data_IF_463184704540
#
_entry.id   IF_463184704540
#
_cell.length_a   1.000
_cell.length_b   1.000
_cell.length_c   1.000
_cell.angle_alpha   90.00
_cell.angle_beta   90.00
_cell.angle_gamma   90.00
#
_symmetry.space_group_name_H-M   'P 1'
#
loop_
_entity.id
_entity.type
_entity.pdbx_description
1 polymer ?
#
# COMPACT_ATOMS: atom_id res chain seq x y z
N UNK A 1 7.52 16.65 12.65
CA UNK A 1 7.52 15.39 12.52
C UNK A 1 5.71 14.93 12.78
N UNK A 2 5.49 14.71 11.99
CA UNK A 2 3.89 13.44 12.90
C UNK A 2 3.68 12.23 12.29
N UNK A 3 2.38 11.83 12.78
CA UNK A 3 1.94 10.67 11.66
C UNK A 3 0.78 11.13 10.96
N UNK A 4 1.22 10.35 10.07
CA UNK A 4 0.23 10.36 8.84
C UNK A 4 -0.48 9.24 8.44
N UNK A 5 -1.78 9.21 8.04
CA UNK A 5 -2.34 7.79 7.62
C UNK A 5 -2.80 7.87 6.48
N UNK A 6 -2.69 6.90 5.71
CA UNK A 6 -3.10 6.55 4.19
C UNK A 6 -3.89 5.60 3.82
N UNK A 7 -5.40 5.56 3.44
CA UNK A 7 -6.50 4.76 3.46
C UNK A 7 -6.59 4.59 1.56
N UNK A 8 -6.18 3.30 1.66
CA UNK A 8 -6.38 2.95 -0.01
C UNK A 8 -7.04 1.35 -0.02
N UNK A 9 -8.11 1.82 -1.38
CA UNK A 9 -9.00 0.76 -1.68
C UNK A 9 -8.80 0.17 -2.97
N UNK A 10 -8.08 0.70 -3.91
CA UNK A 10 -7.99 0.10 -5.75
C UNK A 10 -7.03 -0.75 -5.47
N UNK A 11 -7.54 -1.73 -6.25
CA UNK A 11 -6.07 -2.92 -6.31
C UNK A 11 -4.99 -2.37 -7.19
N UNK A 12 -4.12 -3.14 -7.58
CA UNK A 12 -2.59 -3.13 -8.28
C UNK A 12 -3.70 -2.64 -9.87
N UNK A 13 -3.00 -1.42 -10.74
CA UNK A 13 -3.24 -1.27 -11.99
C UNK A 13 -4.69 -1.06 -12.47
N UNK A 14 -5.99 -0.33 -11.37
CA UNK A 14 -7.03 -0.32 -11.23
C UNK A 14 -6.74 0.65 -12.07
N UNK A 15 -5.96 1.64 -11.24
CA UNK A 15 -6.02 3.43 -11.59
C UNK A 15 -4.50 4.13 -11.30
N UNK A 16 -4.39 5.45 -11.59
CA UNK A 16 -3.03 5.82 -11.11
C UNK A 16 -3.21 6.23 -9.88
N UNK A 17 -4.11 5.76 -8.59
CA UNK A 17 -4.05 6.56 -7.45
C UNK A 17 -3.66 5.66 -6.46
N UNK A 18 -3.74 4.06 -6.70
CA UNK A 18 -2.55 3.84 -6.23
C UNK A 18 -1.25 4.02 -6.36
N UNK A 19 -0.87 4.72 -7.23
CA UNK A 19 1.03 5.22 -7.41
C UNK A 19 0.91 6.10 -6.77
N UNK A 20 0.08 7.12 -6.83
CA UNK A 20 -0.03 8.07 -6.35
C UNK A 20 -0.04 7.84 -5.12
N UNK A 21 -0.35 7.23 -4.10
CA UNK A 21 -0.53 7.20 -2.79
C UNK A 21 0.72 6.49 -2.17
N UNK A 22 1.29 6.07 -3.27
CA UNK A 22 3.03 4.90 -2.64
C UNK A 22 4.07 6.61 -3.02
N UNK A 23 3.78 6.89 -4.12
CA UNK A 23 4.29 8.30 -3.93
C UNK A 23 4.26 9.41 -2.74
N UNK A 24 3.04 9.70 -2.50
CA UNK A 24 3.01 10.47 -1.27
C UNK A 24 3.34 9.85 0.18
N UNK A 25 3.67 8.57 0.26
CA UNK A 25 3.83 7.91 1.00
C UNK A 25 5.41 8.28 1.51
N UNK A 26 5.97 7.82 0.16
CA UNK A 26 7.81 7.63 -0.27
C UNK A 26 7.86 9.56 0.06
N UNK A 27 7.09 10.37 -0.20
CA UNK A 27 7.46 12.04 0.33
C UNK A 27 7.24 11.96 1.51
N UNK A 28 6.62 11.78 2.77
CA UNK A 28 6.43 11.71 3.75
C UNK A 28 7.29 11.07 4.74
N UNK A 29 7.50 9.81 4.03
CA UNK A 29 8.63 9.46 5.44
C UNK A 29 10.18 10.29 4.71
N UNK A 30 10.75 10.79 3.53
CA UNK A 30 11.70 11.74 3.46
C UNK A 30 11.12 12.79 4.09
N UNK A 31 10.35 13.73 4.51
CA UNK A 31 9.86 14.48 5.10
C UNK A 31 10.33 14.59 6.77
N UNK A 32 10.67 12.72 6.97
CA UNK A 32 10.04 12.65 8.24
C UNK A 32 8.94 12.56 9.33
N UNK A 33 8.01 12.01 8.63
CA UNK A 33 6.76 11.57 8.88
C UNK A 33 6.93 10.51 9.07
N UNK A 34 6.13 9.93 10.54
CA UNK A 34 5.72 8.64 10.26
C UNK A 34 4.12 7.71 9.18
N UNK A 35 4.17 6.99 9.00
CA UNK A 35 3.16 7.01 8.51
C UNK A 35 2.15 5.64 8.83
N UNK A 36 0.98 5.42 8.77
CA UNK A 36 -0.05 4.48 8.44
C UNK A 36 -0.70 4.40 7.80
N UNK A 37 -0.51 2.59 7.10
CA UNK A 37 -1.51 2.69 5.95
C UNK A 37 -2.42 1.57 5.80
N UNK A 38 -3.99 1.96 6.06
CA UNK A 38 -5.05 0.96 6.15
C UNK A 38 -5.78 0.67 4.42
N UNK A 39 -5.15 -0.89 4.11
CA UNK A 39 -5.52 -1.20 2.75
C UNK A 39 -6.80 -1.86 2.98
N UNK A 40 -8.03 -1.16 2.19
CA UNK A 40 -8.89 -2.29 2.58
C UNK A 40 -9.15 -2.69 1.02
N UNK A 41 -10.44 -3.07 1.25
CA UNK A 41 -11.25 -3.49 -0.28
C UNK A 41 -10.09 -4.12 -1.18
N UNK A 42 -10.11 -3.58 -2.70
CA UNK A 42 -9.19 -4.07 -3.38
C UNK A 42 -7.56 -4.02 -3.25
N UNK A 43 -7.47 -2.87 -2.25
CA UNK A 43 -6.14 -2.37 -1.91
C UNK A 43 -5.41 -3.85 -0.75
N UNK A 44 -6.03 -4.64 -0.56
CA UNK A 44 -5.36 -5.63 0.12
C UNK A 44 -4.40 -6.89 -0.60
N UNK A 45 -5.01 -6.46 -2.39
CA UNK A 45 -4.17 -7.05 -3.22
C UNK A 45 -2.67 -6.34 -3.42
N UNK A 46 -2.17 -5.26 -2.49
CA UNK A 46 -1.28 -4.46 -3.10
C UNK A 46 -0.06 -4.98 -2.72
N UNK A 47 0.13 -5.53 -1.03
CA UNK A 47 1.05 -6.12 -0.86
C UNK A 47 1.31 -7.59 -0.88
N UNK A 48 0.67 -8.33 -2.05
CA UNK A 48 0.21 -9.57 -2.19
C UNK A 48 1.37 -10.36 -2.36
N UNK A 49 1.99 -11.41 -1.54
CA UNK A 49 3.57 -12.31 -1.72
C UNK A 49 3.74 -13.10 -3.03
N UNK A 50 2.61 -13.29 -3.90
CA UNK A 50 2.47 -13.68 -4.83
C UNK A 50 2.41 -12.98 -6.04
N UNK A 51 2.55 -12.12 -6.09
CA UNK A 51 2.19 -11.16 -7.02
C UNK A 51 3.64 -11.43 -8.42
N UNK A 52 3.23 -11.93 -9.38
CA UNK A 52 4.35 -12.12 -10.71
C UNK A 52 4.18 -10.79 -11.65
N UNK A 53 5.30 -10.54 -12.31
CA UNK A 53 5.37 -10.03 -13.52
C UNK A 53 4.50 -10.15 -14.47
N UNK A 54 3.69 -9.46 -15.20
CA UNK A 54 3.42 -9.68 -16.41
C UNK A 54 3.43 -8.73 -17.32
N UNK A 55 2.86 -8.93 -18.67
CA UNK A 55 2.99 -8.42 -19.50
C UNK A 55 1.48 -7.55 -19.92
N UNK A 56 1.99 -6.26 -20.47
CA UNK A 56 0.79 -4.91 -20.19
C UNK A 56 -0.08 -5.35 -21.63
N UNK A 57 -1.19 -5.79 -21.73
CA UNK A 57 -1.77 -6.21 -22.78
C UNK A 57 -2.49 -5.05 -23.08
N UNK A 58 -2.64 -3.59 -22.72
CA UNK A 58 -3.01 -2.55 -23.18
C UNK A 58 -2.05 -1.62 -23.94
N UNK A 59 -0.82 -2.04 -23.64
CA UNK A 59 0.56 -1.33 -24.28
C UNK A 59 1.16 -2.42 -25.49
N UNK A 60 0.94 -3.49 -25.72
CA UNK A 60 1.06 -4.68 -26.14
C UNK A 60 2.83 -4.87 -25.60
N UNK A 61 2.99 -4.71 -24.63
CA UNK A 61 4.36 -4.61 -24.38
C UNK A 61 4.92 -6.05 -23.46
N UNK A 62 5.54 -6.67 -23.29
CA UNK A 62 6.27 -7.70 -22.59
C UNK A 62 6.87 -7.64 -21.38
N UNK A 63 6.90 -8.45 -21.27
CA UNK A 63 7.05 -8.42 -19.09
C UNK A 63 8.60 -7.52 -19.30
N UNK A 64 9.40 -7.76 -20.29
CA UNK A 64 11.01 -7.21 -20.06
C UNK A 64 10.69 -5.93 -20.61
N UNK A 65 9.82 -5.35 -21.75
CA UNK A 65 9.84 -3.65 -21.59
C UNK A 65 8.91 -3.00 -20.92
N UNK A 66 8.51 -3.96 -19.59
CA UNK A 66 7.29 -3.24 -19.28
C UNK A 66 8.13 -2.73 -17.50
N UNK A 67 8.30 -1.45 -17.58
CA UNK A 67 9.09 -0.68 -16.56
C UNK A 67 7.78 -0.28 -15.13
N UNK A 68 7.56 -1.24 -14.71
CA UNK A 68 6.65 -1.20 -13.88
C UNK A 68 6.94 -2.39 -12.47
N UNK A 69 7.71 -1.35 -11.49
CA UNK A 69 7.50 -2.63 -10.03
C UNK A 69 6.36 -3.51 -9.80
N UNK A 70 6.50 -4.43 -9.56
CA UNK A 70 5.39 -5.09 -8.38
C UNK A 70 4.81 -4.22 -7.37
N UNK A 71 3.86 -4.51 -7.32
CA UNK A 71 3.16 -3.52 -6.06
C UNK A 71 3.79 -3.81 -4.84
N UNK A 72 4.38 -5.12 -4.78
CA UNK A 72 4.52 -5.99 -3.71
C UNK A 72 5.90 -4.94 -3.11
N UNK A 73 7.07 -4.96 -4.45
CA UNK A 73 7.87 -4.87 -4.10
C UNK A 73 8.46 -3.75 -3.98
N UNK A 74 7.76 -2.32 -4.46
CA UNK A 74 7.44 -0.95 -4.34
C UNK A 74 7.41 -1.14 -2.41
N UNK A 75 6.09 -1.55 -1.85
CA UNK A 75 5.39 -1.51 -0.49
C UNK A 75 6.77 -2.12 0.13
N UNK A 76 7.69 -3.13 0.01
CA UNK A 76 8.72 -3.91 0.97
C UNK A 76 10.15 -2.56 0.66
N UNK A 77 10.16 -1.94 -0.24
CA UNK A 77 11.09 -0.70 -0.56
C UNK A 77 10.75 0.20 0.71
N UNK A 78 9.51 1.15 0.21
CA UNK A 78 9.15 1.78 0.83
C UNK A 78 9.21 1.53 3.01
N UNK A 79 9.01 0.30 3.20
CA UNK A 79 9.39 0.04 4.56
C UNK A 79 10.60 -0.69 4.70
N UNK A 80 11.71 -0.48 3.81
CA UNK A 80 13.04 -1.11 4.26
C UNK A 80 13.57 0.93 4.05
N UNK A 81 13.35 1.57 3.23
CA UNK A 81 13.50 3.14 3.40
C UNK A 81 12.87 3.71 4.99
N UNK A 82 11.71 3.33 5.35
CA UNK A 82 11.33 4.06 6.63
C UNK A 82 12.30 3.56 7.44
N UNK A 83 12.87 2.33 7.53
CA UNK A 83 13.81 1.68 8.60
C UNK A 83 15.44 2.55 8.45
N UNK A 84 15.45 2.80 7.32
CA UNK A 84 16.96 3.55 7.21
C UNK A 84 16.50 5.17 7.71
N UNK A 85 15.40 5.70 7.70
CA UNK A 85 14.91 6.94 7.95
C UNK A 85 14.87 7.07 9.12
N UNK A 86 15.04 5.67 9.95
CA UNK A 86 14.78 5.78 11.55
C UNK A 86 12.94 6.14 11.64
N UNK A 87 12.27 6.13 10.77
CA UNK A 87 10.50 6.73 10.44
C UNK A 87 9.66 5.40 10.32
N UNK A 88 8.60 5.01 10.73
CA UNK A 88 7.60 3.85 11.14
C UNK A 88 7.05 3.74 9.66
N UNK A 89 6.74 2.92 8.87
CA UNK A 89 5.73 2.60 8.57
C UNK A 89 4.66 1.28 8.60
N UNK A 90 3.60 1.59 9.38
CA UNK A 90 2.86 0.38 9.80
C UNK A 90 2.03 0.18 9.19
N UNK A 91 1.75 -1.11 7.71
CA UNK A 91 1.12 -1.09 7.03
C UNK A 91 0.12 -2.25 7.60
N UNK A 92 -1.25 -2.27 7.50
CA UNK A 92 -2.75 -2.97 7.59
C UNK A 92 -3.44 -3.84 6.93
N UNK A 93 -3.29 -4.80 6.42
CA UNK A 93 -4.57 -5.25 5.39
C UNK A 93 -5.89 -5.61 6.10
N UNK A 94 -6.84 -5.16 5.73
CA UNK A 94 -7.90 -5.45 6.48
C UNK A 94 -8.51 -7.17 6.24
N UNK A 95 -8.46 -7.62 7.22
CA UNK A 95 -8.27 -8.99 6.99
C UNK A 95 -9.69 -9.76 6.26
N UNK A 96 -10.93 -9.29 6.91
CA UNK A 96 -12.29 -9.90 6.32
C UNK A 96 -12.27 -9.64 4.59
N UNK A 97 -11.33 -8.55 4.28
CA UNK A 97 -11.36 -7.92 2.68
C UNK A 97 -10.35 -9.05 2.01
N UNK A 98 -9.19 -9.61 2.82
CA UNK A 98 -8.63 -10.61 2.59
C UNK A 98 -9.54 -11.84 2.62
N UNK A 99 -10.33 -11.99 3.02
CA UNK A 99 -10.60 -13.66 3.03
C UNK A 99 -11.64 -12.98 1.66
N UNK A 100 -12.19 -12.24 1.87
CA UNK A 100 -13.74 -12.14 0.76
C UNK A 100 -13.02 -12.40 -0.78
N UNK A 101 -12.03 -11.77 -1.32
CA UNK A 101 -11.29 -12.02 -2.31
C UNK A 101 -10.14 -12.86 -2.57
N UNK A 102 -9.83 -14.02 -1.45
CA UNK A 102 -9.41 -15.26 -1.74
C UNK A 102 -7.93 -14.60 -1.93
N UNK A 103 -7.25 -13.50 -1.49
CA UNK A 103 -6.20 -13.18 -1.42
C UNK A 103 -4.80 -13.86 -0.50
N UNK A 104 -3.71 -14.42 -0.80
CA UNK A 104 -3.39 -14.94 -0.25
C UNK A 104 -2.30 -14.57 1.20
N UNK A 105 -1.08 -14.66 1.23
CA UNK A 105 -0.35 -14.03 1.95
C UNK A 105 0.55 -13.05 1.39
N UNK A 106 0.33 -11.90 2.53
CA UNK A 106 1.30 -10.35 1.93
C UNK A 106 2.43 -11.03 2.50
N UNK A 107 3.40 -10.00 1.74
CA UNK A 107 4.80 -10.13 2.40
C UNK A 107 5.07 -9.12 3.64
N UNK A 108 6.46 -9.45 4.12
CA UNK A 108 6.85 -9.49 5.36
C UNK A 108 6.71 -8.16 5.89
N UNK A 109 6.35 -7.83 7.28
CA UNK A 109 6.24 -6.57 7.73
C UNK A 109 4.79 -5.44 7.31
N UNK A 110 4.00 -6.49 6.64
CA UNK A 110 2.75 -6.08 6.69
C UNK A 110 2.13 -6.76 7.19
N UNK A 111 0.76 -6.62 7.83
CA UNK A 111 0.25 -7.27 8.82
C UNK A 111 -1.29 -7.26 8.74
N UNK A 112 -1.90 -8.76 8.84
CA UNK A 112 -3.70 -8.77 8.60
C UNK A 112 -4.11 -7.98 10.15
N UNK A 113 -5.59 -6.89 9.72
CA UNK A 113 -6.20 -6.20 10.88
C UNK A 113 -7.77 -5.65 10.53
N UNK A 114 -8.43 -5.38 11.11
CA UNK A 114 -9.63 -5.00 11.13
C UNK A 114 -9.91 -3.38 11.04
N UNK A 115 -10.90 -2.96 11.25
CA UNK A 115 -11.56 -1.33 11.28
C UNK A 115 -10.99 -1.32 12.45
N UNK A 116 -11.04 -2.00 13.62
CA UNK A 116 -10.56 -1.23 14.79
C UNK A 116 -8.94 -0.54 14.75
N UNK A 117 -8.03 -1.26 13.98
CA UNK A 117 -6.53 -0.74 13.59
C UNK A 117 -6.87 0.53 13.10
N UNK A 118 -7.90 0.79 11.98
CA UNK A 118 -8.31 1.99 10.79
C UNK A 118 -8.33 3.06 12.67
N UNK A 119 -9.00 2.62 13.11
CA UNK A 119 -9.50 3.76 13.85
C UNK A 119 -8.97 4.15 14.92
N UNK A 120 -7.73 3.41 15.59
CA UNK A 120 -6.31 3.78 16.05
C UNK A 120 -5.06 4.58 15.28
N UNK A 121 -5.16 4.06 14.25
CA UNK A 121 -4.68 4.87 12.93
C UNK A 121 -5.39 6.75 13.01
N UNK A 122 -6.54 7.00 12.77
CA UNK A 122 -6.73 7.89 12.96
C UNK A 122 -6.84 8.63 14.04
N UNK A 123 -6.80 7.81 14.91
CA UNK A 123 -6.82 8.72 16.67
C UNK A 123 -5.53 9.37 16.93
N UNK A 124 -4.22 8.36 15.94
CA UNK A 124 -2.96 8.31 16.55
C UNK A 124 -2.31 9.69 15.41
N UNK A 125 -3.38 9.96 14.30
CA UNK A 125 -2.82 10.80 13.21
C UNK A 125 -3.07 12.33 13.13
N UNK A 126 -1.93 13.44 13.05
CA UNK A 126 -2.42 14.51 12.08
C UNK A 126 -3.50 14.96 11.59
N UNK A 127 -2.91 13.55 10.44
CA UNK A 127 -4.10 13.68 9.29
C UNK A 127 -4.11 12.66 8.64
N UNK A 128 -5.12 12.16 8.48
CA UNK A 128 -6.16 10.78 7.39
C UNK A 128 -6.56 10.74 5.82
N UNK A 129 -5.90 10.48 5.00
CA UNK A 129 -6.05 10.67 3.65
C UNK A 129 -6.73 9.46 2.94
N UNK A 130 -8.00 9.61 2.66
CA UNK A 130 -8.53 8.37 2.05
C UNK A 130 -8.29 8.80 0.29
N UNK A 131 -7.64 7.83 -0.48
CA UNK A 131 -7.24 7.77 -1.55
C UNK A 131 -8.99 7.08 -2.19
N UNK A 132 -9.98 7.46 -2.80
CA UNK A 132 -11.33 7.27 -3.09
C UNK A 132 -11.14 5.70 -4.52
N UNK A 133 -12.19 5.08 -4.22
CA UNK A 133 -11.63 4.54 -5.52
C UNK A 133 -12.46 4.97 -7.12
N UNK A 134 -11.76 5.28 -8.00
CA UNK A 134 -12.20 5.26 -9.27
C UNK A 134 -13.36 5.32 -9.79
N UNK A 135 -14.44 5.42 -9.96
CA UNK A 135 -15.60 5.84 -10.31
C UNK A 135 -15.73 5.88 -12.10
#
# INVERSE_FOLDING_TARGET
MATLTFVLNDPPYESARTVTALRLIDAALRRGHDVNVFAYEGAVALPFAKQAPHANAVHGRDVAAEDHPNPKDWIAALIAQAETLGRKLDWVNCGLCVDERGVGEAIDKTRRGSPADLWNFVQQSATTLVIPTKQ
#
